data_IF_182331133499
#
_entry.id   IF_182331133499
#
_cell.length_a   1.000
_cell.length_b   1.000
_cell.length_c   1.000
_cell.angle_alpha   90.00
_cell.angle_beta   90.00
_cell.angle_gamma   90.00
#
_symmetry.space_group_name_H-M   'P 1'
#
loop_
_entity.id
_entity.type
_entity.pdbx_description
1 polymer ?
#
# COMPACT_ATOMS: atom_id res chain seq x y z
N UNK A 1 36.43 -28.41 -1.43
CA UNK A 1 36.36 -26.69 -0.71
C UNK A 1 34.96 -25.93 -0.11
N UNK A 2 34.98 -25.96 0.93
CA UNK A 2 34.14 -24.97 1.62
C UNK A 2 34.04 -23.48 1.94
N UNK A 3 32.77 -23.35 0.59
CA UNK A 3 32.47 -22.37 0.52
C UNK A 3 31.95 -21.30 1.60
N UNK A 4 33.16 -20.86 2.15
CA UNK A 4 32.61 -20.06 3.78
C UNK A 4 31.87 -18.73 3.02
N UNK A 5 30.57 -18.83 3.46
CA UNK A 5 29.62 -17.69 3.41
C UNK A 5 30.25 -16.86 4.32
N UNK A 6 30.03 -15.69 3.63
CA UNK A 6 30.96 -14.30 4.45
C UNK A 6 29.39 -13.21 4.95
N UNK A 7 28.66 -14.47 6.15
CA UNK A 7 27.97 -13.63 6.81
C UNK A 7 28.32 -12.13 7.93
N UNK A 8 27.79 -11.27 6.85
CA UNK A 8 27.82 -9.81 8.00
C UNK A 8 26.30 -9.27 8.23
N UNK A 9 26.53 -9.64 9.55
CA UNK A 9 25.71 -9.67 11.00
C UNK A 9 24.77 -8.13 10.34
N UNK A 10 25.19 -7.41 9.84
CA UNK A 10 24.23 -6.40 8.96
C UNK A 10 23.66 -6.52 7.84
N UNK A 11 23.44 -7.31 7.23
CA UNK A 11 22.84 -8.20 6.01
C UNK A 11 21.72 -8.69 6.74
N UNK A 12 20.35 -7.64 6.66
CA UNK A 12 18.84 -8.24 6.59
C UNK A 12 18.63 -9.36 6.33
N UNK A 13 19.14 -9.70 4.95
CA UNK A 13 18.81 -10.75 4.14
C UNK A 13 19.34 -12.26 3.83
N UNK A 14 20.60 -11.87 3.77
CA UNK A 14 22.02 -12.97 4.43
C UNK A 14 22.73 -13.23 5.56
N UNK A 15 21.53 -13.63 6.58
CA UNK A 15 22.15 -13.71 8.09
C UNK A 15 21.80 -15.19 8.37
N UNK A 16 22.41 -16.03 9.64
CA UNK A 16 21.90 -17.36 9.91
C UNK A 16 20.37 -17.72 10.29
N UNK A 17 20.08 -16.49 10.84
CA UNK A 17 18.14 -16.28 11.28
C UNK A 17 17.59 -16.71 9.73
N UNK A 18 17.31 -15.82 8.58
CA UNK A 18 17.18 -16.24 7.71
C UNK A 18 17.08 -17.23 7.24
N UNK A 19 18.13 -18.27 7.13
CA UNK A 19 18.87 -19.17 6.71
C UNK A 19 18.09 -20.66 7.45
N UNK A 20 17.73 -20.74 8.60
CA UNK A 20 16.97 -21.48 9.57
C UNK A 20 15.74 -21.54 9.69
N UNK A 21 15.06 -20.18 8.96
CA UNK A 21 13.74 -19.85 8.86
C UNK A 21 13.66 -20.21 7.78
N UNK A 22 14.04 -20.44 6.67
CA UNK A 22 13.92 -21.10 5.16
C UNK A 22 14.18 -22.51 5.63
N UNK A 23 15.04 -23.14 6.14
CA UNK A 23 15.03 -24.61 6.16
C UNK A 23 14.12 -25.15 6.95
N UNK A 24 13.07 -24.46 7.70
CA UNK A 24 11.83 -24.59 8.57
C UNK A 24 10.68 -24.59 7.77
N UNK A 25 10.92 -23.83 6.95
CA UNK A 25 9.41 -23.88 5.87
C UNK A 25 9.84 -25.22 4.69
N UNK A 26 8.35 -25.10 3.98
CA UNK A 26 8.45 -26.14 3.37
C UNK A 26 8.04 -25.74 2.37
N UNK A 27 8.99 -26.49 1.14
CA UNK A 27 9.13 -26.01 -0.84
C UNK A 27 7.91 -25.04 -0.98
N UNK A 28 6.98 -25.32 -0.58
CA UNK A 28 5.68 -24.70 -1.76
C UNK A 28 4.73 -23.47 -0.88
N UNK A 29 5.65 -23.38 0.35
CA UNK A 29 6.09 -21.73 0.81
C UNK A 29 7.31 -21.13 0.66
N UNK A 30 7.89 -21.70 0.03
CA UNK A 30 9.07 -21.14 0.11
C UNK A 30 8.92 -20.47 -1.80
N UNK A 31 8.11 -21.83 -2.67
CA UNK A 31 7.80 -21.00 -3.95
C UNK A 31 7.42 -20.04 -3.99
N UNK A 32 6.08 -19.85 -2.92
CA UNK A 32 4.88 -18.73 -2.50
C UNK A 32 5.40 -17.77 -2.41
N UNK A 33 6.49 -17.50 -1.31
CA UNK A 33 6.71 -16.33 -1.24
C UNK A 33 7.91 -15.50 -2.16
N UNK A 34 8.39 -16.56 -3.01
CA UNK A 34 9.41 -16.07 -4.08
C UNK A 34 8.47 -15.31 -5.11
N UNK A 35 7.30 -16.01 -5.31
CA UNK A 35 6.87 -15.56 -6.47
C UNK A 35 6.11 -14.24 -5.88
N UNK A 36 5.21 -13.97 -4.80
CA UNK A 36 5.19 -13.04 -3.82
C UNK A 36 6.38 -11.76 -4.04
N UNK A 37 7.36 -11.92 -3.83
CA UNK A 37 8.26 -10.80 -3.69
C UNK A 37 8.71 -10.53 -5.37
N UNK A 38 8.60 -11.68 -6.43
CA UNK A 38 9.00 -11.22 -7.98
C UNK A 38 7.56 -10.39 -8.49
N UNK A 39 6.36 -10.69 -7.57
CA UNK A 39 5.37 -9.94 -8.39
C UNK A 39 5.32 -8.25 -7.43
N UNK A 40 5.80 -8.22 -6.58
CA UNK A 40 5.64 -6.62 -5.75
C UNK A 40 7.16 -6.21 -6.82
N UNK A 41 8.25 -7.00 -7.15
CA UNK A 41 9.55 -5.66 -7.20
C UNK A 41 9.56 -5.78 -8.61
N UNK A 42 8.19 -6.74 -9.50
CA UNK A 42 8.37 -6.49 -11.05
C UNK A 42 7.27 -5.09 -11.31
N UNK A 43 6.50 -5.03 -10.03
CA UNK A 43 5.38 -3.57 -10.25
C UNK A 43 6.03 -2.40 -9.46
N UNK A 44 7.16 -2.22 -9.15
CA UNK A 44 7.60 -0.71 -8.67
C UNK A 44 8.66 -0.18 -9.72
N UNK A 45 8.27 0.96 -10.18
CA UNK A 45 8.79 1.25 -11.34
C UNK A 45 10.36 2.57 -10.31
N UNK A 46 11.47 1.84 -10.09
CA UNK A 46 12.24 2.63 -9.59
C UNK A 46 13.19 4.14 -9.59
N UNK A 47 12.61 4.20 -10.98
CA UNK A 47 12.64 5.91 -12.06
C UNK A 47 12.13 6.81 -11.49
N UNK A 48 10.86 6.59 -11.46
CA UNK A 48 9.86 7.57 -11.29
C UNK A 48 9.14 7.55 -9.82
N UNK A 49 9.84 6.39 -9.43
CA UNK A 49 8.81 6.20 -7.59
C UNK A 49 7.34 6.26 -7.99
N UNK A 50 6.70 5.58 -9.02
CA UNK A 50 5.33 5.47 -9.45
C UNK A 50 5.22 3.99 -9.12
N UNK A 51 4.09 3.80 -7.80
CA UNK A 51 3.54 2.49 -8.31
C UNK A 51 2.94 2.24 -9.11
N UNK A 52 2.61 1.47 -10.34
CA UNK A 52 2.23 1.14 -11.17
C UNK A 52 0.90 0.40 -10.91
N UNK A 53 -0.39 0.75 -10.09
CA UNK A 53 -1.58 -0.38 -9.84
C UNK A 53 -2.40 -0.31 -11.41
N UNK A 54 -2.83 -0.70 -12.05
CA UNK A 54 -3.98 -1.35 -13.25
C UNK A 54 -4.27 -0.28 -13.81
N UNK A 55 -3.24 -0.39 -14.55
CA UNK A 55 -3.22 0.53 -15.72
C UNK A 55 -3.77 2.47 -15.54
N UNK A 56 -3.68 3.41 -14.54
CA UNK A 56 -3.99 4.81 -14.40
C UNK A 56 -2.60 5.19 -13.92
N UNK A 57 -2.46 5.93 -15.17
CA UNK A 57 -1.35 6.75 -14.57
C UNK A 57 -2.16 7.89 -14.02
N UNK A 58 -1.79 7.63 -12.74
CA UNK A 58 -1.63 8.98 -11.96
C UNK A 58 -0.76 9.92 -12.36
N UNK A 59 -1.12 10.75 -13.41
CA UNK A 59 -0.30 12.31 -13.31
C UNK A 59 -0.49 12.77 -12.26
N UNK A 60 0.90 13.18 -11.64
CA UNK A 60 0.65 14.01 -10.75
C UNK A 60 0.69 14.04 -9.32
N UNK A 61 1.08 12.71 -8.78
CA UNK A 61 0.86 12.33 -7.52
C UNK A 61 2.54 12.43 -6.86
N UNK A 62 3.26 13.48 -6.60
CA UNK A 62 4.12 13.02 -5.65
C UNK A 62 4.16 11.90 -5.02
N UNK A 63 5.20 11.37 -4.53
CA UNK A 63 5.70 10.51 -3.23
C UNK A 63 4.74 10.66 -1.93
N UNK A 64 4.81 11.90 -1.78
CA UNK A 64 4.57 12.63 -0.38
C UNK A 64 2.93 12.72 -0.40
N UNK A 65 2.22 13.18 -1.63
CA UNK A 65 0.92 13.00 -2.35
C UNK A 65 0.25 11.84 -1.52
N UNK A 66 0.55 10.62 -2.42
CA UNK A 66 0.36 9.24 -2.05
C UNK A 66 0.39 9.14 -0.81
N UNK A 67 1.45 9.06 -0.10
CA UNK A 67 1.35 9.15 1.35
C UNK A 67 -0.09 9.50 2.41
N UNK A 68 0.26 11.04 1.84
CA UNK A 68 -1.82 11.26 1.77
C UNK A 68 -2.62 10.67 2.22
N UNK A 69 -2.96 10.74 0.74
CA UNK A 69 -3.90 9.83 0.43
C UNK A 69 -3.99 8.70 1.02
N UNK A 70 -3.05 7.53 1.43
CA UNK A 70 -3.11 6.61 2.07
C UNK A 70 -3.32 7.00 3.63
N UNK A 71 -3.05 7.94 4.31
CA UNK A 71 -3.03 8.76 5.44
C UNK A 71 -4.75 8.71 5.50
N UNK A 72 -5.04 9.23 4.55
CA UNK A 72 -6.76 9.45 4.59
C UNK A 72 -7.47 8.26 4.71
N UNK A 73 -7.09 7.18 3.43
CA UNK A 73 -7.84 5.87 3.20
C UNK A 73 -7.90 5.07 4.51
N UNK A 74 -6.41 5.34 5.27
CA UNK A 74 -6.10 4.66 6.47
C UNK A 74 -7.31 5.09 7.71
N UNK A 75 -7.72 6.34 7.86
CA UNK A 75 -8.34 6.80 8.85
C UNK A 75 -10.08 6.66 8.17
N UNK A 76 -10.31 6.79 7.18
CA UNK A 76 -11.61 5.65 6.60
C UNK A 76 -11.88 4.53 7.29
N UNK A 77 -11.05 4.02 6.95
CA UNK A 77 -10.70 2.41 7.75
C UNK A 77 -11.02 1.91 8.97
N UNK A 78 -10.32 3.40 9.52
CA UNK A 78 -10.50 2.84 10.81
C UNK A 78 -11.53 3.35 11.57
N UNK A 79 -12.73 3.41 10.70
CA UNK A 79 -14.16 4.31 10.59
C UNK A 79 -14.51 5.91 10.61
N UNK A 80 -13.11 6.45 10.68
CA UNK A 80 -13.56 8.26 10.36
C UNK A 80 -14.84 8.63 9.30
N UNK A 81 -15.51 9.21 9.55
CA UNK A 81 -16.76 9.55 8.45
C UNK A 81 -16.48 10.51 7.73
N UNK A 82 -16.44 10.26 6.23
CA UNK A 82 -16.34 11.46 5.57
C UNK A 82 -16.72 13.15 5.69
N UNK A 83 -17.45 13.24 6.50
CA UNK A 83 -17.82 14.30 6.93
C UNK A 83 -16.91 15.29 7.78
N UNK A 84 -16.22 14.56 8.42
CA UNK A 84 -14.73 14.78 9.54
C UNK A 84 -13.49 15.03 9.01
N UNK A 85 -13.19 14.68 7.50
CA UNK A 85 -12.39 15.25 6.63
C UNK A 85 -12.51 16.18 6.29
N UNK A 86 -11.54 17.32 6.13
CA UNK A 86 -11.24 18.83 6.07
C UNK A 86 -11.65 18.82 4.05
N UNK A 87 -11.56 19.87 3.81
CA UNK A 87 -12.22 19.95 2.42
C UNK A 87 -11.04 20.17 1.76
N UNK A 88 -10.39 19.91 1.88
CA UNK A 88 -8.86 19.96 1.33
C UNK A 88 -8.44 18.65 1.13
N UNK A 89 -8.52 17.57 2.31
CA UNK A 89 -8.59 16.46 1.97
C UNK A 89 -9.60 15.51 1.15
N UNK A 90 -10.87 16.18 1.46
CA UNK A 90 -11.57 15.98 0.26
C UNK A 90 -11.34 15.77 -1.10
N UNK A 91 -11.04 17.45 -1.52
CA UNK A 91 -10.94 17.56 -3.11
C UNK A 91 -9.36 16.61 -3.06
N UNK A 92 -8.43 16.03 -1.94
CA UNK A 92 -7.58 15.53 -2.98
C UNK A 92 -7.68 13.61 -3.36
N UNK A 93 -8.66 13.56 -2.22
CA UNK A 93 -9.52 11.78 -2.65
C UNK A 93 -10.10 12.14 -4.10
N UNK A 94 -10.93 13.13 -4.14
CA UNK A 94 -11.37 13.26 -5.81
C UNK A 94 -10.78 13.29 -6.57
N UNK A 95 -9.24 14.17 -6.95
CA UNK A 95 -8.34 14.17 -7.65
C UNK A 95 -7.80 12.88 -7.81
N UNK A 96 -7.18 12.32 -6.38
CA UNK A 96 -6.74 11.12 -6.62
C UNK A 96 -7.56 9.58 -7.27
N UNK A 97 -8.72 9.65 -6.41
CA UNK A 97 -9.91 8.59 -6.26
C UNK A 97 -11.04 8.28 -7.54
N UNK A 98 -11.15 10.03 -7.54
CA UNK A 98 -12.29 10.39 -8.81
C UNK A 98 -13.25 10.95 -8.07
N UNK A 99 -14.40 12.03 -8.29
CA UNK A 99 -15.47 12.75 -7.52
C UNK A 99 -16.64 11.69 -6.83
N UNK A 100 -16.48 10.61 -6.96
CA UNK A 100 -17.30 9.36 -6.38
C UNK A 100 -16.84 8.85 -5.87
N UNK A 101 -15.80 8.72 -4.92
CA UNK A 101 -14.67 8.29 -4.19
C UNK A 101 -15.78 7.89 -3.46
N UNK A 102 -16.41 8.17 -2.28
CA UNK A 102 -16.93 7.82 -1.35
C UNK A 102 -18.04 6.84 -1.30
N UNK A 103 -18.20 6.53 -2.42
CA UNK A 103 -18.87 4.99 -2.84
C UNK A 103 -18.06 3.73 -2.27
N UNK A 104 -17.17 3.56 -3.12
CA UNK A 104 -15.96 2.64 -2.09
C UNK A 104 -16.32 2.20 -0.80
N UNK A 105 -16.85 3.01 0.12
CA UNK A 105 -17.27 3.00 1.67
C UNK A 105 -18.59 2.82 1.63
N UNK A 106 -19.29 3.13 0.66
CA UNK A 106 -20.96 2.57 0.90
C UNK A 106 -21.71 3.95 1.36
N UNK A 107 -20.67 5.23 1.58
CA UNK A 107 -21.26 6.40 1.87
C UNK A 107 -22.05 6.98 0.86
N UNK A 108 -23.07 7.42 1.38
CA UNK A 108 -23.65 8.69 0.11
C UNK A 108 -22.69 10.30 0.19
N UNK A 109 -23.23 11.09 -0.89
CA UNK A 109 -23.05 12.15 -1.55
C UNK A 109 -22.70 13.33 -0.54
N UNK A 110 -24.15 13.12 0.35
CA UNK A 110 -24.76 13.76 1.50
C UNK A 110 -23.59 13.76 3.21
N UNK A 111 -23.19 12.18 2.78
CA UNK A 111 -22.00 11.44 4.08
C UNK A 111 -20.77 12.86 3.62
N UNK A 112 -20.67 13.61 3.11
CA UNK A 112 -19.54 14.09 2.69
C UNK A 112 -19.75 15.57 3.70
N UNK A 113 -20.59 16.06 4.22
CA UNK A 113 -20.79 17.06 4.91
C UNK A 113 -21.69 16.75 6.02
N UNK A 114 -22.48 15.73 6.39
CA UNK A 114 -23.72 15.46 7.08
C UNK A 114 -23.47 13.92 7.91
N UNK A 115 -23.37 13.45 8.72
CA UNK A 115 -23.66 11.92 9.24
C UNK A 115 -24.98 11.87 8.92
N UNK A 116 -25.29 10.76 7.72
CA UNK A 116 -26.53 10.53 7.28
C UNK A 116 -27.07 9.45 8.15
N UNK A 117 -28.60 9.07 8.96
CA UNK A 117 -28.66 8.09 9.88
C UNK A 117 -29.82 7.96 9.07
N UNK A 118 -30.20 6.97 8.53
CA UNK A 118 -31.49 6.21 8.48
C UNK A 118 -32.08 5.82 9.77
N UNK A 119 -33.49 6.49 9.66
CA UNK A 119 -34.29 6.11 10.78
C UNK A 119 -35.01 4.98 10.93
#
# INVERSE_FOLDING_TARGET
MSNEKNYNESNLFNNPMIDEAKKAMSKKDIERYEKIGEEIWKNIDFVNNDVITEGNIINTVTPEMKEGINQIIAQINSGLHPSMLEDNEKIFMADALGKEWYLKWGYLKEDLDNIITYK
#
